data_IF_888355350984
#
_entry.id   IF_888355350984
#
_cell.length_a   1.000
_cell.length_b   1.000
_cell.length_c   1.000
_cell.angle_alpha   90.00
_cell.angle_beta   90.00
_cell.angle_gamma   90.00
#
_symmetry.space_group_name_H-M   'P 1'
#
loop_
_entity.id
_entity.type
_entity.pdbx_description
1 polymer ?
#
# COMPACT_ATOMS: atom_id res chain seq x y z
N UNK A 1 10.07 12.28 -3.39
CA UNK A 1 11.02 11.66 -4.28
C UNK A 1 12.32 12.45 -4.27
N UNK A 2 12.70 13.90 -3.78
CA UNK A 2 13.27 14.37 -3.55
C UNK A 2 14.36 13.80 -2.47
N UNK A 3 13.39 14.18 -1.26
CA UNK A 3 14.36 13.62 0.27
C UNK A 3 14.86 11.72 0.23
N UNK A 4 14.26 11.07 -0.59
CA UNK A 4 14.61 9.42 -0.93
C UNK A 4 15.78 9.29 -2.10
N UNK A 5 16.05 10.70 -2.95
CA UNK A 5 17.52 10.48 -3.38
C UNK A 5 18.75 11.52 -3.15
N UNK A 6 18.78 12.57 -2.11
CA UNK A 6 18.91 12.93 -1.97
C UNK A 6 20.22 11.70 -0.70
N UNK A 7 21.62 12.38 -0.88
CA UNK A 7 22.66 11.09 -0.44
C UNK A 7 22.53 10.96 0.81
N UNK A 8 22.68 12.46 1.33
CA UNK A 8 22.82 11.97 3.07
C UNK A 8 21.69 10.86 3.68
N UNK A 9 20.66 10.98 3.25
CA UNK A 9 19.57 10.18 3.85
C UNK A 9 20.03 8.61 3.27
N UNK A 10 20.77 8.44 2.24
CA UNK A 10 20.64 7.32 2.07
C UNK A 10 21.52 5.40 2.45
N UNK A 11 22.01 5.99 3.68
CA UNK A 11 22.45 5.43 4.84
C UNK A 11 21.39 4.33 5.16
N UNK A 12 22.23 3.32 6.18
CA UNK A 12 21.33 2.26 6.68
C UNK A 12 20.51 2.98 7.98
N UNK A 13 20.80 4.31 8.56
CA UNK A 13 20.52 5.05 10.12
C UNK A 13 18.82 5.69 9.41
N UNK A 14 18.99 5.67 8.15
CA UNK A 14 17.95 6.71 7.62
C UNK A 14 16.55 6.09 7.22
N UNK A 15 16.77 4.90 7.57
CA UNK A 15 15.71 3.33 6.67
C UNK A 15 14.75 3.51 7.25
N UNK A 16 14.00 3.73 8.69
CA UNK A 16 13.48 4.00 9.19
C UNK A 16 12.47 5.16 9.35
N UNK A 17 13.22 6.16 9.51
CA UNK A 17 12.63 7.74 8.24
C UNK A 17 12.30 7.67 7.08
N UNK A 18 13.06 6.84 6.01
CA UNK A 18 12.41 6.49 4.56
C UNK A 18 11.43 6.23 4.66
N UNK A 19 11.30 5.12 5.37
CA UNK A 19 9.91 3.73 5.46
C UNK A 19 8.81 5.12 6.04
N UNK A 20 8.97 5.95 6.96
CA UNK A 20 7.83 6.84 7.67
C UNK A 20 7.42 8.00 6.31
N UNK A 21 8.35 8.20 5.90
CA UNK A 21 7.46 9.18 4.76
C UNK A 21 6.64 8.41 3.57
N UNK A 22 6.58 6.99 3.05
CA UNK A 22 6.34 6.40 2.27
C UNK A 22 4.80 5.86 2.99
N UNK A 23 5.00 5.67 4.61
CA UNK A 23 3.67 5.67 5.40
C UNK A 23 2.83 7.00 5.01
N UNK A 24 3.25 7.54 5.63
CA UNK A 24 2.84 9.37 5.20
C UNK A 24 2.34 9.36 4.33
N UNK A 25 2.63 9.37 2.88
CA UNK A 25 2.01 9.37 1.99
C UNK A 25 1.18 8.22 1.40
N UNK A 26 1.13 6.88 2.07
CA UNK A 26 -0.10 5.87 1.90
C UNK A 26 -1.01 6.17 2.71
N UNK A 27 -0.62 6.84 4.15
CA UNK A 27 -2.00 7.76 5.03
C UNK A 27 -2.68 8.20 4.52
N UNK A 28 -2.24 9.85 3.78
CA UNK A 28 -2.94 10.51 3.11
C UNK A 28 -4.10 10.22 2.46
N UNK A 29 -3.68 9.20 1.60
CA UNK A 29 -5.38 8.34 1.18
C UNK A 29 -6.69 8.17 1.95
N UNK A 30 -6.28 8.53 3.06
CA UNK A 30 -7.54 8.43 4.01
C UNK A 30 -8.32 9.26 3.80
N UNK A 31 -7.57 10.32 3.69
CA UNK A 31 -8.75 12.15 3.48
C UNK A 31 -9.52 12.03 2.48
N UNK A 32 -9.56 11.60 1.38
CA UNK A 32 -10.72 11.40 0.01
C UNK A 32 -10.98 10.26 0.41
N UNK A 33 -11.18 8.88 1.28
CA UNK A 33 -11.84 7.72 1.57
C UNK A 33 -12.75 8.29 2.48
N UNK A 34 -12.83 8.80 3.34
CA UNK A 34 -13.25 9.19 4.26
C UNK A 34 -14.13 10.44 3.53
N UNK A 35 -13.45 11.70 2.92
CA UNK A 35 -14.74 12.10 1.95
C UNK A 35 -15.67 11.73 1.48
N UNK A 36 -15.24 10.69 0.73
CA UNK A 36 -16.49 10.45 -0.23
C UNK A 36 -17.27 9.33 0.66
N UNK A 37 -16.91 8.50 1.54
CA UNK A 37 -17.92 8.01 2.59
C UNK A 37 -19.00 8.61 2.97
N UNK A 38 -18.65 10.17 2.86
CA UNK A 38 -19.26 11.28 3.57
C UNK A 38 -20.15 11.12 2.71
N UNK A 39 -19.73 11.57 1.78
CA UNK A 39 -20.78 12.25 0.60
C UNK A 39 -21.45 10.93 -0.14
N UNK A 40 -21.43 10.40 -0.21
CA UNK A 40 -22.15 9.43 -0.86
C UNK A 40 -22.46 7.90 -0.28
N UNK A 41 -21.80 7.87 1.13
CA UNK A 41 -22.30 6.58 2.09
C UNK A 41 -21.44 5.41 1.75
N UNK A 42 -21.01 4.35 2.51
CA UNK A 42 -20.15 3.53 2.58
C UNK A 42 -20.42 2.53 1.77
N UNK A 43 -22.06 1.79 1.43
CA UNK A 43 -22.36 1.27 0.84
C UNK A 43 -22.55 1.77 -0.28
N UNK A 44 -22.34 2.75 -1.20
CA UNK A 44 -22.07 3.65 -2.98
C UNK A 44 -20.55 3.14 -2.81
N UNK A 45 -19.60 3.61 -1.82
CA UNK A 45 -18.42 3.69 -1.60
C UNK A 45 -17.83 2.22 -2.05
N UNK A 46 -18.64 1.05 -1.30
CA UNK A 46 -17.82 -0.08 -1.42
C UNK A 46 -17.92 -0.71 -3.61
N UNK A 47 -19.16 -0.21 -4.16
CA UNK A 47 -19.45 -0.77 -5.27
C UNK A 47 -18.53 0.50 -6.51
N UNK A 48 -18.89 1.47 -6.22
CA UNK A 48 -18.39 2.48 -6.88
C UNK A 48 -16.73 2.97 -7.21
N UNK A 49 -15.67 2.65 -5.48
CA UNK A 49 -14.88 3.08 -5.43
C UNK A 49 -13.77 2.00 -5.04
N UNK A 50 -14.55 0.30 -5.04
CA UNK A 50 -13.77 -0.97 -4.91
C UNK A 50 -13.03 -0.53 -3.23
N UNK A 51 -13.59 0.34 -2.70
CA UNK A 51 -12.78 0.92 -0.78
C UNK A 51 -11.88 -0.42 -0.51
N UNK A 52 -12.99 -1.59 -0.70
CA UNK A 52 -12.10 -2.65 0.10
C UNK A 52 -10.72 -3.10 -0.18
N UNK A 53 -10.94 -3.10 -1.24
CA UNK A 53 -9.36 -3.31 -1.88
C UNK A 53 -8.41 -2.34 -2.03
N UNK A 54 -8.87 -1.06 -1.85
CA UNK A 54 -7.59 -0.45 -1.30
C UNK A 54 -7.31 -0.21 -0.01
N UNK A 55 -8.77 -0.92 1.14
CA UNK A 55 -8.16 -1.36 3.01
C UNK A 55 -6.78 -2.31 2.69
N UNK A 56 -7.27 -3.40 2.19
CA UNK A 56 -6.57 -4.19 1.64
C UNK A 56 -5.41 -4.28 1.61
N UNK A 57 -5.20 -3.37 0.19
CA UNK A 57 -4.04 -3.07 -0.32
C UNK A 57 -3.27 -2.17 0.58
N UNK A 58 -3.62 -1.31 1.52
CA UNK A 58 -3.03 -0.67 2.79
C UNK A 58 -2.59 -1.62 3.89
N UNK A 59 -3.03 -2.52 4.70
CA UNK A 59 -3.18 -3.86 5.27
C UNK A 59 -1.49 -4.63 4.85
N UNK A 60 -1.65 -5.05 3.46
CA UNK A 60 -1.08 -5.58 2.39
C UNK A 60 0.99 -4.73 2.72
N UNK A 61 0.37 -3.51 2.76
CA UNK A 61 1.69 -2.64 2.48
C UNK A 61 2.50 -2.32 3.68
N UNK A 62 1.21 -2.32 5.31
CA UNK A 62 1.46 -2.03 6.27
C UNK A 62 2.82 -3.34 7.16
N UNK A 63 2.21 -4.41 6.41
CA UNK A 63 2.27 -5.65 7.10
C UNK A 63 4.32 -5.79 5.87
N UNK A 64 4.35 -5.34 5.07
CA UNK A 64 5.51 -5.44 4.00
C UNK A 64 6.68 -4.55 4.76
N UNK A 65 5.76 -3.32 5.21
CA UNK A 65 6.60 -2.44 6.19
C UNK A 65 7.36 -2.89 7.15
N UNK A 66 6.20 -3.41 7.72
CA UNK A 66 6.62 -3.91 8.95
C UNK A 66 7.36 -4.97 9.05
N UNK A 67 7.25 -5.90 8.02
CA UNK A 67 8.30 -7.09 7.86
C UNK A 67 10.12 -6.64 7.30
N UNK A 68 10.10 -4.99 6.71
CA UNK A 68 11.35 -4.84 5.92
C UNK A 68 11.52 -3.74 7.41
N UNK A 69 10.80 -3.40 8.17
CA UNK A 69 12.04 -2.57 9.03
C UNK A 69 12.57 -3.72 9.95
N UNK A 70 11.53 -4.67 10.47
CA UNK A 70 11.90 -5.57 11.85
C UNK A 70 12.95 -6.36 11.45
N UNK A 71 12.81 -6.68 9.51
CA UNK A 71 14.01 -7.74 9.03
C UNK A 71 13.64 -9.07 9.63
N UNK A 72 12.66 -9.66 9.60
CA UNK A 72 12.09 -10.81 10.01
C UNK A 72 11.99 -11.06 8.42
N UNK A 73 12.33 -12.66 8.66
CA UNK A 73 12.92 -13.69 9.50
C UNK A 73 14.37 -13.32 9.91
N UNK A 74 15.04 -12.87 8.97
CA UNK A 74 16.55 -13.05 9.14
C UNK A 74 17.10 -12.16 10.65
N UNK A 75 16.35 -11.34 11.48
CA UNK A 75 16.92 -11.57 12.69
C UNK A 75 16.54 -12.47 13.28
N UNK A 76 16.02 -13.31 13.22
CA UNK A 76 15.59 -14.37 14.28
C UNK A 76 16.46 -15.51 14.12
N UNK A 77 16.79 -15.79 12.66
CA UNK A 77 18.12 -16.92 12.23
C UNK A 77 18.90 -15.90 11.38
N UNK A 78 20.13 -15.37 11.90
CA UNK A 78 21.20 -14.67 11.27
C UNK A 78 21.73 -15.72 10.46
N UNK A 79 21.68 -15.64 8.83
CA UNK A 79 22.97 -16.77 8.11
C UNK A 79 21.98 -17.78 7.54
N UNK A 80 20.41 -17.76 7.60
CA UNK A 80 19.69 -19.12 7.06
C UNK A 80 19.10 -17.59 6.08
N UNK A 81 18.96 -16.95 6.06
CA UNK A 81 17.92 -16.39 5.24
C UNK A 81 18.76 -15.29 4.29
N UNK A 82 20.15 -15.70 3.97
CA UNK A 82 21.02 -14.76 3.09
C UNK A 82 20.82 -14.75 1.76
N UNK A 83 19.99 -15.73 1.07
CA UNK A 83 19.70 -15.74 -0.48
C UNK A 83 18.00 -15.83 -0.62
N UNK A 84 17.44 -16.61 0.28
CA UNK A 84 16.16 -16.79 0.22
C UNK A 84 15.04 -16.36 1.31
N UNK A 85 13.88 -16.04 1.27
CA UNK A 85 12.70 -15.34 2.50
C UNK A 85 13.71 -14.43 2.79
N UNK A 86 14.58 -13.40 2.65
CA UNK A 86 14.92 -12.57 3.47
C UNK A 86 14.15 -11.06 3.83
N UNK A 87 13.83 -10.59 4.70
CA UNK A 87 12.77 -9.72 4.83
C UNK A 87 12.37 -8.49 3.34
N UNK A 88 13.58 -8.42 3.09
CA UNK A 88 13.45 -7.48 1.59
C UNK A 88 12.65 -7.83 0.35
N UNK A 89 13.22 -9.65 0.01
CA UNK A 89 12.18 -10.43 -0.97
C UNK A 89 10.82 -10.57 -0.73
N UNK A 90 10.40 -11.03 0.81
CA UNK A 90 9.30 -11.14 1.66
C UNK A 90 8.53 -9.19 1.46
N UNK A 91 8.86 -7.95 1.37
CA UNK A 91 8.47 -7.02 1.25
C UNK A 91 8.16 -6.53 -0.43
N UNK A 92 9.20 -7.10 -1.33
CA UNK A 92 8.71 -7.18 -2.60
C UNK A 92 7.49 -8.16 -3.15
N UNK A 93 7.30 -8.95 -2.62
CA UNK A 93 6.42 -9.88 -3.08
C UNK A 93 5.51 -9.73 -2.68
N UNK A 94 5.26 -8.71 -1.26
CA UNK A 94 3.79 -8.11 -0.49
C UNK A 94 3.66 -6.72 -1.56
N UNK A 95 4.90 -6.27 -1.99
CA UNK A 95 4.46 -4.97 -2.39
C UNK A 95 3.73 -4.85 -4.03
N UNK A 96 3.95 -6.20 -4.17
CA UNK A 96 3.52 -7.20 -5.86
C UNK A 96 1.74 -7.39 -5.85
N UNK A 97 2.02 -7.79 -4.42
CA UNK A 97 0.42 -8.31 -4.14
C UNK A 97 -0.62 -7.25 -3.79
N UNK A 98 0.40 -6.10 -3.13
CA UNK A 98 -0.26 -4.63 -2.99
C UNK A 98 -0.95 -4.81 -4.46
N UNK A 99 -0.21 -4.31 -5.05
CA UNK A 99 -0.05 -3.94 -6.03
C UNK A 99 -1.35 -4.14 -7.55
N UNK A 100 -1.31 -5.64 -7.19
CA UNK A 100 -2.52 -6.23 -8.12
C UNK A 100 -3.53 -5.90 -7.69
N UNK A 101 -3.74 -6.29 -6.08
CA UNK A 101 -5.28 -5.50 -5.21
C UNK A 101 -5.61 -3.95 -5.61
N UNK A 102 -4.44 -3.13 -5.96
CA UNK A 102 -4.97 -2.05 -6.24
C UNK A 102 -5.82 -2.17 -7.55
N UNK A 103 -4.56 -2.40 -8.45
CA UNK A 103 -5.41 -3.22 -10.00
C UNK A 103 -6.64 -3.24 -9.95
N UNK A 104 -7.07 -4.54 -9.14
CA UNK A 104 -8.18 -5.82 -9.45
C UNK A 104 -9.72 -4.40 -8.63
N UNK A 105 -9.27 -3.57 -7.82
CA UNK A 105 -9.85 -2.25 -7.16
C UNK A 105 -10.37 -1.61 -8.31
N UNK A 106 -9.09 -0.91 -9.14
CA UNK A 106 -9.66 0.14 -10.17
C UNK A 106 -10.18 -0.89 -10.99
N UNK A 107 -10.11 -2.17 -11.38
CA UNK A 107 -10.65 -2.32 -12.70
C UNK A 107 -12.23 -2.52 -12.24
N UNK A 108 -12.65 -3.19 -11.02
CA UNK A 108 -13.70 -3.14 -10.57
C UNK A 108 -14.58 -1.92 -9.93
N UNK A 109 -13.79 -0.97 -9.63
CA UNK A 109 -14.54 0.22 -9.79
C UNK A 109 -15.23 0.77 -11.16
N UNK A 110 -14.25 0.94 -12.22
CA UNK A 110 -14.02 0.90 -13.37
C UNK A 110 -15.33 0.38 -14.25
N UNK A 111 -15.29 -0.38 -13.89
CA UNK A 111 -16.62 -1.71 -14.49
C UNK A 111 -17.90 -1.13 -14.06
N UNK A 112 -18.14 -0.81 -12.48
CA UNK A 112 -19.46 -0.33 -12.17
C UNK A 112 -19.71 1.14 -12.32
N UNK A 113 -18.84 1.75 -12.69
CA UNK A 113 -18.89 3.23 -13.00
C UNK A 113 -19.16 2.98 -14.42
N UNK A 114 -18.74 2.34 -15.40
CA UNK A 114 -18.87 2.14 -16.63
C UNK A 114 -20.01 1.46 -16.78
N UNK A 115 -20.51 0.55 -16.76
CA UNK A 115 -21.90 -0.11 -16.58
C UNK A 115 -22.81 0.24 -15.97
N UNK A 116 -22.98 1.23 -14.95
CA UNK A 116 -23.96 2.13 -14.34
C UNK A 116 -23.70 3.46 -14.47
N UNK A 117 -23.03 3.86 -15.38
CA UNK A 117 -22.73 5.34 -15.58
C UNK A 117 -24.23 6.38 -15.86
N UNK A 118 -24.97 6.54 -14.45
CA UNK A 118 -26.25 7.05 -13.84
C UNK A 118 -26.15 8.87 -14.61
N UNK A 119 -24.72 9.34 -14.87
CA UNK A 119 -24.73 10.31 -15.58
C UNK A 119 -25.65 10.74 -16.48
N UNK A 120 -27.00 11.21 -16.55
CA UNK A 120 -27.64 11.94 -17.61
C UNK A 120 -27.04 12.68 -17.91
N UNK A 121 -25.87 13.18 -18.64
CA UNK A 121 -26.11 14.61 -19.60
C UNK A 121 -27.11 15.32 -19.68
#
# INVERSE_FOLDING_TARGET
>A
ILVLLYPKFQGPCWRTFRVGIFISIGLSAFAPLIHGTILIGFRAMIKQSGILYYLAEGFILLLGAFIYTTKIPESIKPGKFDIYWSSHQLFHILVVLATILQLLGIMSSFHYNYCRAYCRL
#
